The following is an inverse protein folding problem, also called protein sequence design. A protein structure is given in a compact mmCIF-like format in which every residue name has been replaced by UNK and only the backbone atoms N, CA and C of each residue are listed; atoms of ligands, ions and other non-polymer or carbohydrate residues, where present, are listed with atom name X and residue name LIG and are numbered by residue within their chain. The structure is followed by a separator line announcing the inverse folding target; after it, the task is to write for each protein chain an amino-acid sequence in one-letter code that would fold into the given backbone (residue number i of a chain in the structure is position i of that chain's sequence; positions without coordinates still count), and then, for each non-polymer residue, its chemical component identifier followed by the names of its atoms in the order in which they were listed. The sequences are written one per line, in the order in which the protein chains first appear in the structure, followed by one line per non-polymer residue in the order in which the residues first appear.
data_IF_016238444112
#
_entry.id   IF_016238444112
#
_cell.length_a   1.000
_cell.length_b   1.000
_cell.length_c   1.000
_cell.angle_alpha   90.00
_cell.angle_beta   90.00
_cell.angle_gamma   90.00
#
_symmetry.space_group_name_H-M   'P 1'
#
loop_
_entity.id
_entity.type
_entity.pdbx_description
1 polymer ?
#
# COMPACT_ATOMS: atom_id res chain seq x y z
N UNK A 1 0.67 -11.92 -4.86
CA UNK A 1 2.15 -12.19 -4.45
C UNK A 1 2.47 -13.59 -3.52
N UNK A 2 3.01 -14.72 -4.83
CA UNK A 2 2.99 -15.69 -4.16
C UNK A 2 4.13 -16.52 -3.56
N UNK A 3 5.34 -15.49 -3.36
CA UNK A 3 6.32 -16.04 -2.51
C UNK A 3 6.49 -14.89 -1.38
N UNK A 4 6.25 -15.56 -0.08
CA UNK A 4 6.43 -14.86 1.46
C UNK A 4 7.73 -14.13 1.22
N UNK A 5 8.89 -14.83 1.33
CA UNK A 5 9.96 -13.78 1.39
C UNK A 5 10.13 -12.99 0.66
N UNK A 6 9.95 -12.92 -0.68
CA UNK A 6 9.18 -11.02 -1.49
C UNK A 6 8.36 -10.11 -0.81
N UNK A 7 7.60 -11.10 -0.15
CA UNK A 7 6.07 -10.25 0.21
C UNK A 7 7.01 -9.52 1.99
N UNK A 8 7.90 -9.97 2.45
CA UNK A 8 8.28 -10.00 3.70
C UNK A 8 9.75 -8.60 3.03
N UNK A 9 10.00 -8.54 2.20
CA UNK A 9 10.93 -7.75 1.87
C UNK A 9 10.39 -6.63 0.90
N UNK A 10 9.54 -6.47 0.43
CA UNK A 10 8.28 -5.73 -0.14
C UNK A 10 7.77 -4.95 0.84
N UNK A 11 7.23 -5.51 2.20
CA UNK A 11 6.67 -4.80 3.12
C UNK A 11 7.49 -4.08 3.78
N UNK A 12 9.23 -4.06 4.06
CA UNK A 12 9.91 -3.72 4.45
C UNK A 12 10.48 -2.51 4.08
N UNK A 13 10.59 -2.44 2.48
CA UNK A 13 10.80 -1.52 1.90
C UNK A 13 9.61 -0.58 1.57
N UNK A 14 8.56 -0.45 1.69
CA UNK A 14 7.22 0.14 1.70
C UNK A 14 7.05 1.13 3.32
N UNK A 15 7.48 0.50 4.09
CA UNK A 15 8.01 1.12 5.74
C UNK A 15 8.91 2.20 5.60
N UNK A 16 9.82 1.45 4.87
CA UNK A 16 11.28 2.48 4.55
C UNK A 16 10.63 3.95 3.53
N UNK A 17 9.82 3.97 3.20
CA UNK A 17 9.37 4.76 2.09
C UNK A 17 8.24 5.79 3.79
N UNK A 18 8.13 5.29 4.69
CA UNK A 18 7.07 5.20 5.62
C UNK A 18 5.91 5.25 5.62
N UNK A 19 5.36 4.17 4.77
CA UNK A 19 3.68 3.19 4.23
C UNK A 19 3.46 2.95 5.69
N UNK A 20 2.49 2.98 6.40
CA UNK A 20 2.10 2.02 6.99
C UNK A 20 1.25 1.06 6.51
N UNK A 21 1.07 0.12 7.38
CA UNK A 21 0.77 -1.37 7.02
C UNK A 21 -0.47 -1.56 7.81
N UNK A 22 -2.29 -1.70 6.69
CA UNK A 22 -3.68 -1.57 7.20
C UNK A 22 -4.01 -3.09 6.94
N UNK A 23 -3.36 -4.50 5.81
CA UNK A 23 -3.99 -5.12 5.37
C UNK A 23 -2.61 -6.42 5.47
N UNK A 24 -3.03 -7.45 5.31
CA UNK A 24 -2.03 -8.31 4.72
C UNK A 24 -1.11 -7.78 4.16
N UNK A 25 -1.59 -7.27 2.24
CA UNK A 25 -0.80 -7.22 1.53
C UNK A 25 -1.47 -5.41 1.51
N UNK A 26 -2.04 -4.52 1.88
CA UNK A 26 -2.18 -3.43 1.66
C UNK A 26 -1.90 -2.54 2.80
N UNK A 27 -1.12 -1.32 2.10
CA UNK A 27 -0.42 -0.39 2.73
C UNK A 27 -0.71 1.24 2.66
N UNK A 28 -0.10 2.34 3.34
CA UNK A 28 -1.11 3.59 2.92
C UNK A 28 -0.17 4.32 3.99
N UNK A 29 0.18 5.65 3.30
CA UNK A 29 0.61 6.50 3.18
C UNK A 29 0.79 8.24 2.60
N UNK A 30 1.52 9.04 2.57
CA UNK A 30 2.26 9.92 1.89
C UNK A 30 3.02 10.05 1.35
N UNK A 31 3.32 10.56 0.31
CA UNK A 31 4.71 10.29 -0.57
C UNK A 31 4.62 11.84 -1.47
N UNK A 32 5.84 12.31 -0.98
CA UNK A 32 6.32 13.49 -2.59
C UNK A 32 6.38 12.55 -4.10
N UNK A 33 6.05 13.33 -5.03
CA UNK A 33 5.93 13.18 -6.19
C UNK A 33 7.74 12.51 -6.59
N UNK A 34 8.93 12.54 -5.91
CA UNK A 34 10.35 12.04 -6.03
C UNK A 34 9.67 10.81 -5.19
N UNK A 35 9.52 10.41 -4.55
CA UNK A 35 9.37 9.04 -3.95
C UNK A 35 8.86 8.32 -4.58
N UNK A 36 7.06 9.04 -4.90
CA UNK A 36 6.02 8.12 -5.46
C UNK A 36 7.12 7.02 -6.68
N UNK A 37 7.79 8.41 -7.11
CA UNK A 37 8.36 7.64 -8.62
C UNK A 37 9.51 6.31 -8.87
N UNK A 38 10.20 6.92 -7.01
CA UNK A 38 11.61 6.04 -7.16
C UNK A 38 10.35 4.74 -6.62
N UNK A 39 9.61 4.51 -5.56
CA UNK A 39 9.09 3.74 -5.15
C UNK A 39 8.49 2.89 -6.34
N UNK A 40 7.49 3.52 -6.87
CA UNK A 40 6.84 2.61 -8.08
C UNK A 40 8.56 1.93 -8.94
N UNK A 41 9.07 2.81 -9.46
CA UNK A 41 10.82 1.95 -9.78
C UNK A 41 11.50 0.95 -8.76
N UNK A 42 11.64 1.13 -7.39
CA UNK A 42 11.88 -0.10 -6.72
C UNK A 42 11.06 -0.95 -6.84
N UNK A 43 9.51 -1.12 -6.96
CA UNK A 43 8.38 -2.18 -5.90
C UNK A 43 8.62 -3.02 -7.72
N UNK A 44 8.92 -2.71 -8.64
CA UNK A 44 8.90 -3.86 -9.58
C UNK A 44 9.92 -4.91 -9.91
N UNK A 45 11.22 -4.38 -8.47
CA UNK A 45 11.82 -5.80 -8.27
C UNK A 45 11.21 -7.19 -7.88
N UNK A 46 10.07 -6.54 -6.96
CA UNK A 46 9.42 -8.14 -6.07
C UNK A 46 8.40 -8.59 -6.98
N UNK A 47 8.13 -8.35 -8.07
CA UNK A 47 6.97 -8.99 -8.98
C UNK A 47 7.85 -10.54 -9.69
N UNK A 48 7.82 -11.61 -9.63
CA UNK A 48 8.60 -12.51 -9.60
C UNK A 48 7.89 -13.54 -10.44
N UNK A 49 6.71 -13.77 -10.25
CA UNK A 49 5.70 -14.66 -11.05
C UNK A 49 4.50 -13.76 -11.71
N UNK A 50 3.95 -14.41 -12.91
CA UNK A 50 3.10 -14.11 -13.84
C UNK A 50 1.47 -13.69 -13.18
N UNK A 51 1.74 -14.37 -11.46
CA UNK A 51 0.69 -14.01 -11.00
C UNK A 51 0.68 -13.13 -10.12
N UNK A 52 1.46 -12.44 -9.62
CA UNK A 52 2.20 -11.28 -8.70
C UNK A 52 1.81 -10.05 -9.20
N UNK A 53 1.15 -9.09 -8.62
CA UNK A 53 0.79 -8.12 -9.01
C UNK A 53 1.00 -6.82 -7.88
N UNK A 54 1.48 -5.74 -8.31
CA UNK A 54 1.43 -4.49 -7.13
C UNK A 54 0.91 -3.66 -7.36
N UNK A 55 -0.58 -2.66 -7.02
CA UNK A 55 -0.93 -1.71 -7.35
C UNK A 55 -0.81 -0.39 -6.99
N UNK A 56 0.01 0.30 -7.22
CA UNK A 56 0.27 1.72 -6.86
C UNK A 56 -1.03 2.97 -7.36
N UNK A 57 -1.74 3.35 -6.33
CA UNK A 57 -2.85 3.72 -6.32
C UNK A 57 -3.17 5.19 -6.28
N UNK A 58 -2.79 6.39 -6.64
CA UNK A 58 -2.67 7.83 -6.32
C UNK A 58 -4.05 8.12 -5.86
N UNK A 59 -4.25 8.76 -4.71
CA UNK A 59 -5.54 8.99 -4.21
C UNK A 59 -5.96 10.65 -3.78
N UNK A 60 -6.04 11.59 -4.50
CA UNK A 60 -6.32 12.96 -4.10
C UNK A 60 -7.22 13.27 -2.43
N UNK A 61 -7.09 14.32 -1.74
CA UNK A 61 -8.01 14.23 -0.56
C UNK A 61 -9.31 14.02 -0.71
N UNK A 62 -10.05 14.32 -1.68
CA UNK A 62 -11.68 13.51 -1.80
C UNK A 62 -11.87 12.40 -1.69
N UNK A 63 -11.13 11.43 -2.29
CA UNK A 63 -11.33 10.43 -2.38
C UNK A 63 -10.62 9.70 -1.50
N UNK A 64 -9.36 9.69 -0.57
CA UNK A 64 -9.28 9.44 0.93
C UNK A 64 -10.30 9.36 1.59
N UNK A 65 -10.91 10.96 1.67
CA UNK A 65 -11.91 10.96 3.01
C UNK A 65 -13.85 10.31 2.42
N UNK A 66 -13.44 9.89 1.17
CA UNK A 66 -14.89 8.88 0.76
C UNK A 66 -14.33 7.03 0.70
N UNK A 67 -13.35 6.62 0.91
CA UNK A 67 -12.40 5.83 1.21
C UNK A 67 -13.30 5.10 2.49
N UNK A 68 -13.54 3.73 2.80
CA UNK A 68 -13.99 3.03 4.09
C UNK A 68 -12.97 1.77 4.12
N UNK A 69 -13.05 1.31 5.58
CA UNK A 69 -12.25 0.64 6.06
C UNK A 69 -13.54 0.02 6.76
N UNK A 70 -13.77 -1.59 6.12
CA UNK A 70 -14.61 -2.26 6.90
C UNK A 70 -13.90 -3.56 7.96
N UNK A 71 -14.22 -3.48 8.81
CA UNK A 71 -13.72 -4.40 10.12
C UNK A 71 -14.53 -5.00 10.95
N UNK A 72 -14.51 -5.99 11.21
CA UNK A 72 -15.42 -6.88 12.61
C UNK A 72 -14.98 -6.65 13.83
N UNK A 73 -14.06 -5.99 14.04
CA UNK A 73 -13.42 -5.45 15.10
C UNK A 73 -14.05 -4.18 16.35
N UNK A 74 -14.42 -3.11 14.93
CA UNK A 74 -14.48 -2.03 15.38
C UNK A 74 -15.42 -1.01 14.61
N UNK A 75 -16.09 -1.50 13.59
CA UNK A 75 -17.22 -0.90 12.92
C UNK A 75 -16.77 -0.37 11.86
N UNK A 76 -17.55 0.34 10.99
CA UNK A 76 -17.17 1.10 9.22
C UNK A 76 -16.26 2.27 10.33
N UNK A 77 -14.74 2.67 9.91
CA UNK A 77 -13.92 3.45 9.28
C UNK A 77 -13.47 3.78 8.51
N UNK A 78 -13.44 5.55 8.15
CA UNK A 78 -12.62 6.14 7.13
C UNK A 78 -10.83 6.03 7.04
N UNK A 79 -10.74 6.60 5.55
CA UNK A 79 -9.50 6.42 5.68
C UNK A 79 -8.63 7.65 6.27
N UNK A 80 -9.25 8.83 6.12
CA UNK A 80 -8.71 9.58 6.83
C UNK A 80 -7.76 9.79 8.54
N UNK A 81 -8.75 8.44 9.14
CA UNK A 81 -8.79 8.06 10.25
C UNK A 81 -7.78 7.29 10.13
N UNK A 82 -7.00 6.44 9.07
CA UNK A 82 -5.90 5.91 8.77
C UNK A 82 -5.17 6.13 7.63
N UNK A 83 -4.62 7.17 7.25
CA UNK A 83 -4.18 8.14 6.24
C UNK A 83 -3.53 7.43 4.26
N UNK A 84 -3.73 7.50 3.41
CA UNK A 84 -4.10 7.37 2.30
C UNK A 84 -3.63 5.90 1.59
N UNK A 85 -4.31 4.93 0.69
CA UNK A 85 -3.54 3.52 0.74
C UNK A 85 -2.44 3.37 -0.56
N UNK A 86 -2.16 2.22 -0.50
CA UNK A 86 -1.28 1.66 -1.73
C UNK A 86 -1.83 0.24 -1.48
N UNK A 87 -2.46 -0.40 -2.14
CA UNK A 87 -2.93 -1.39 -2.58
C UNK A 87 -1.80 -2.52 -3.22
N UNK A 88 -1.50 -4.10 -2.22
CA UNK A 88 -0.91 -4.57 -3.16
C UNK A 88 -1.05 -6.19 -3.13
N UNK A 89 -1.42 -7.07 -4.24
CA UNK A 89 -2.12 -7.93 -4.34
C UNK A 89 -1.16 -9.01 -5.19
#
# INVERSE_FOLDING_TARGET
MSNDRSRVKLAKCLQGYGLSRVQYSGFVGELDPHDHMVLVGETKRFVAGERDSIYVVPLCGRCEKLSRIITLSRGEQTLEEASRVVYIE
#
